data_IF_474194754500
#
_entry.id   IF_474194754500
#
_cell.length_a   1.000
_cell.length_b   1.000
_cell.length_c   1.000
_cell.angle_alpha   90.00
_cell.angle_beta   90.00
_cell.angle_gamma   90.00
#
_symmetry.space_group_name_H-M   'P 1'
#
loop_
_entity.id
_entity.type
_entity.pdbx_description
1 polymer ?
#
# COMPACT_ATOMS: atom_id res chain seq x y z
N UNK A 1 24.04 19.40 -20.42
CA UNK A 1 24.58 18.39 -21.79
C UNK A 1 23.81 17.08 -21.69
N UNK A 2 23.01 16.20 -21.72
CA UNK A 2 22.32 15.02 -21.58
C UNK A 2 23.91 14.05 -21.90
N UNK A 3 24.02 13.00 -21.08
CA UNK A 3 24.32 11.49 -21.43
C UNK A 3 24.28 11.06 -19.77
N UNK A 4 22.87 10.09 -19.75
CA UNK A 4 22.52 8.79 -20.24
C UNK A 4 23.32 7.62 -20.17
N UNK A 5 23.24 7.05 -19.05
CA UNK A 5 22.75 5.40 -18.96
C UNK A 5 24.11 4.22 -19.90
N UNK A 6 24.72 3.46 -18.61
CA UNK A 6 24.86 1.85 -18.78
C UNK A 6 24.84 1.24 -17.63
N UNK A 7 24.12 0.20 -17.73
CA UNK A 7 23.90 -0.81 -16.82
C UNK A 7 24.20 -2.07 -17.41
N UNK A 8 25.38 -2.89 -16.18
CA UNK A 8 26.16 -4.62 -16.88
C UNK A 8 25.53 -4.87 -15.35
N UNK A 9 24.52 -6.08 -15.99
CA UNK A 9 23.88 -7.50 -15.28
C UNK A 9 24.83 -8.31 -15.53
N UNK A 10 25.39 -8.94 -14.93
CA UNK A 10 26.02 -10.52 -15.73
C UNK A 10 26.46 -11.62 -14.68
N UNK A 11 25.23 -12.19 -14.49
CA UNK A 11 25.42 -13.73 -14.22
C UNK A 11 24.04 -14.25 -13.50
N UNK A 12 24.59 -15.15 -14.75
CA UNK A 12 23.58 -16.79 -14.83
C UNK A 12 23.66 -17.67 -14.08
N UNK A 13 22.89 -18.31 -13.55
CA UNK A 13 22.22 -19.97 -13.74
C UNK A 13 23.22 -20.63 -12.56
N UNK A 14 22.13 -21.15 -11.90
CA UNK A 14 22.56 -22.88 -11.16
C UNK A 14 21.15 -23.17 -11.39
N UNK A 15 20.91 -24.37 -11.94
CA UNK A 15 19.81 -26.39 -12.29
C UNK A 15 19.04 -26.28 -11.21
N UNK A 16 17.86 -26.79 -11.40
CA UNK A 16 16.74 -27.91 -10.44
C UNK A 16 15.98 -28.60 -10.84
N UNK A 17 16.16 -29.16 -11.81
CA UNK A 17 14.64 -30.27 -11.81
C UNK A 17 14.38 -30.96 -10.95
N UNK A 18 13.15 -30.56 -11.24
CA UNK A 18 12.39 -31.45 -10.15
C UNK A 18 11.11 -32.26 -11.31
N UNK A 19 10.66 -33.76 -10.76
CA UNK A 19 10.59 -34.83 -11.70
C UNK A 19 8.55 -34.75 -12.33
N UNK A 20 8.89 -35.08 -13.68
CA UNK A 20 7.52 -35.42 -14.30
C UNK A 20 6.98 -36.66 -13.31
N UNK A 21 5.45 -36.65 -13.41
CA UNK A 21 5.07 -37.80 -12.77
C UNK A 21 3.23 -38.05 -12.62
N UNK A 22 2.78 -38.30 -14.28
CA UNK A 22 1.06 -38.86 -14.25
C UNK A 22 -0.42 -38.17 -13.87
N UNK A 23 -0.46 -37.94 -14.82
CA UNK A 23 -1.75 -37.75 -14.67
C UNK A 23 -3.01 -39.44 -14.17
N UNK A 24 -3.83 -39.63 -13.26
CA UNK A 24 -4.79 -40.68 -13.49
C UNK A 24 -6.41 -39.86 -12.83
N UNK A 25 -7.52 -39.50 -13.77
CA UNK A 25 -8.56 -39.43 -13.07
C UNK A 25 -9.14 -40.51 -12.33
N UNK A 26 -9.99 -39.82 -11.08
CA UNK A 26 -10.77 -40.71 -10.91
C UNK A 26 -12.14 -39.69 -10.04
N UNK A 27 -13.68 -40.17 -10.68
CA UNK A 27 -14.51 -39.31 -10.74
C UNK A 27 -15.64 -39.93 -9.32
N UNK A 28 -15.93 -39.62 -8.48
CA UNK A 28 -17.63 -39.70 -8.10
C UNK A 28 -17.62 -38.91 -6.86
N UNK A 29 -19.04 -38.27 -6.57
CA UNK A 29 -19.46 -38.18 -5.06
C UNK A 29 -19.69 -37.54 -3.91
N UNK A 30 -20.25 -36.09 -4.13
CA UNK A 30 -21.26 -35.59 -3.24
C UNK A 30 -21.06 -35.63 -1.91
N UNK A 31 -21.68 -34.54 -1.62
CA UNK A 31 -22.42 -33.27 -0.44
C UNK A 31 -21.96 -32.27 -0.15
N UNK A 32 -22.92 -31.43 0.75
CA UNK A 32 -22.18 -29.91 0.55
C UNK A 32 -21.84 -29.53 1.50
N UNK A 33 -20.45 -28.55 1.65
CA UNK A 33 -20.56 -27.38 2.81
C UNK A 33 -21.17 -26.34 2.22
N UNK A 34 -22.18 -25.36 2.50
CA UNK A 34 -21.97 -23.94 2.90
C UNK A 34 -20.88 -23.40 3.41
N UNK A 35 -20.11 -23.23 2.92
CA UNK A 35 -19.52 -21.50 3.14
C UNK A 35 -20.14 -20.35 2.25
N UNK A 36 -20.82 -19.37 2.97
CA UNK A 36 -21.85 -18.31 2.43
C UNK A 36 -20.39 -17.26 2.12
N UNK A 37 -20.37 -17.18 0.84
CA UNK A 37 -19.46 -16.47 0.05
C UNK A 37 -19.97 -14.73 0.94
N UNK A 38 -19.86 -14.38 1.66
CA UNK A 38 -20.64 -13.02 2.00
C UNK A 38 -20.63 -12.13 1.13
N UNK A 39 -21.54 -11.31 0.89
CA UNK A 39 -21.63 -10.17 -0.64
C UNK A 39 -20.58 -9.17 -0.38
N UNK A 40 -19.03 -9.11 -0.85
CA UNK A 40 -18.78 -7.95 -0.97
C UNK A 40 -19.66 -6.70 -1.15
N UNK A 41 -19.85 -6.19 -0.30
CA UNK A 41 -20.82 -4.94 -0.58
C UNK A 41 -19.82 -4.02 -1.41
N UNK A 42 -20.41 -4.26 -3.24
CA UNK A 42 -19.65 -3.60 -4.06
C UNK A 42 -20.21 -2.33 -3.71
N UNK A 43 -19.69 -1.05 -3.12
CA UNK A 43 -20.18 0.27 -2.69
C UNK A 43 -19.94 0.77 -4.40
N UNK A 44 -20.75 1.22 -5.30
CA UNK A 44 -20.28 2.24 -6.65
C UNK A 44 -19.59 3.24 -6.35
N UNK A 45 -18.15 3.19 -6.41
CA UNK A 45 -16.98 4.48 -5.80
C UNK A 45 -17.31 5.31 -7.35
N UNK A 46 -17.67 6.45 -6.72
CA UNK A 46 -17.83 7.64 -7.64
C UNK A 46 -16.36 7.64 -7.57
N UNK A 47 -16.35 7.74 -9.47
CA UNK A 47 -14.53 7.98 -10.61
C UNK A 47 -14.17 9.48 -9.30
N UNK A 48 -13.06 9.27 -9.43
CA UNK A 48 -12.58 10.41 -8.63
C UNK A 48 -12.57 10.79 -7.22
N UNK A 49 -13.53 9.65 -6.63
CA UNK A 49 -13.40 9.62 -4.89
C UNK A 49 -12.32 9.18 -4.01
N UNK A 50 -12.33 9.58 -3.16
CA UNK A 50 -11.62 8.13 -1.99
C UNK A 50 -12.15 7.24 -2.00
N UNK A 51 -11.40 5.90 -2.26
CA UNK A 51 -12.04 4.81 -1.29
C UNK A 51 -12.25 4.95 -0.39
N UNK A 52 -12.82 3.78 0.33
CA UNK A 52 -13.51 3.58 1.68
C UNK A 52 -12.10 2.91 2.43
N UNK A 53 -11.98 3.58 3.67
CA UNK A 53 -10.74 3.47 4.64
C UNK A 53 -10.59 2.02 5.00
N UNK A 54 -9.44 0.89 4.40
CA UNK A 54 -9.18 -0.16 4.79
C UNK A 54 -7.79 -0.51 5.31
N UNK A 55 -7.78 -1.42 5.98
CA UNK A 55 -6.39 -1.72 6.68
C UNK A 55 -5.10 -1.73 5.77
N UNK A 56 -3.94 -1.40 6.17
CA UNK A 56 -2.39 -1.07 5.81
C UNK A 56 -2.45 -2.52 4.56
N UNK A 57 -1.58 -2.34 3.89
CA UNK A 57 -0.66 -3.17 2.73
C UNK A 57 0.81 -2.93 2.84
N UNK A 58 1.72 -3.60 2.58
CA UNK A 58 3.10 -3.70 2.86
C UNK A 58 3.62 -2.30 2.06
N UNK A 59 2.75 -2.22 0.93
CA UNK A 59 2.98 -0.88 0.26
C UNK A 59 2.66 0.00 0.29
N UNK A 60 1.60 0.11 1.04
CA UNK A 60 1.02 1.29 1.63
C UNK A 60 2.36 2.23 2.35
N UNK A 61 2.41 1.19 3.51
CA UNK A 61 3.54 1.15 4.62
C UNK A 61 4.49 1.77 4.06
N UNK A 62 5.11 1.17 2.82
CA UNK A 62 6.21 1.84 1.81
C UNK A 62 6.39 3.21 1.14
N UNK A 63 5.06 3.55 0.94
CA UNK A 63 4.79 4.74 0.49
C UNK A 63 4.87 5.86 1.63
N UNK A 64 3.81 5.37 3.01
CA UNK A 64 4.07 6.06 4.18
C UNK A 64 5.38 6.26 4.16
N UNK A 65 6.43 5.41 4.99
CA UNK A 65 7.88 5.25 5.51
C UNK A 65 8.49 6.51 4.66
N UNK A 66 8.62 6.16 3.60
CA UNK A 66 9.26 7.03 2.75
C UNK A 66 9.01 8.36 2.44
N UNK A 67 7.72 8.98 2.35
CA UNK A 67 7.58 10.11 2.26
C UNK A 67 7.47 10.74 3.44
N UNK A 68 7.62 10.16 4.57
CA UNK A 68 7.88 10.75 6.24
C UNK A 68 9.34 10.60 6.86
N UNK A 69 10.11 10.26 5.80
CA UNK A 69 11.66 9.99 6.10
C UNK A 69 12.13 11.20 6.18
N UNK A 70 11.91 12.20 6.14
CA UNK A 70 12.11 13.77 6.78
C UNK A 70 11.64 14.55 7.55
N UNK A 71 10.50 14.38 8.26
CA UNK A 71 9.70 14.76 8.92
C UNK A 71 10.34 14.59 10.35
N UNK A 72 9.94 15.81 10.87
CA UNK A 72 10.98 15.97 12.35
C UNK A 72 9.79 16.64 13.44
N UNK A 73 9.96 16.10 14.72
CA UNK A 73 9.21 16.89 15.67
C UNK A 73 7.94 15.93 16.03
N UNK A 74 7.78 14.96 15.45
CA UNK A 74 6.63 14.03 16.05
C UNK A 74 6.77 12.60 15.19
N UNK A 75 6.35 11.63 15.60
CA UNK A 75 6.66 10.32 15.30
C UNK A 75 4.77 10.06 14.77
N UNK A 76 4.38 9.84 13.92
CA UNK A 76 3.12 9.22 12.76
C UNK A 76 3.26 7.83 12.81
N UNK A 77 2.14 7.08 13.29
CA UNK A 77 1.73 5.63 13.17
C UNK A 77 0.70 5.70 12.22
N UNK A 78 0.67 5.07 11.06
CA UNK A 78 -0.32 5.04 9.90
C UNK A 78 -1.18 3.80 10.41
N UNK A 79 -2.83 3.84 10.78
CA UNK A 79 -3.33 2.85 11.07
C UNK A 79 -4.81 2.20 9.89
N UNK A 80 -4.53 3.24 9.23
CA UNK A 80 -5.60 3.01 7.71
C UNK A 80 -5.43 4.04 6.82
N UNK A 81 -5.34 3.22 5.68
CA UNK A 81 -5.52 4.07 4.40
C UNK A 81 -6.93 4.03 3.66
N UNK A 82 -7.03 5.32 2.61
CA UNK A 82 -8.22 5.56 1.55
C UNK A 82 -7.02 5.89 0.67
N UNK A 83 -7.39 5.27 -0.87
CA UNK A 83 -6.89 6.13 -1.82
C UNK A 83 -7.71 6.47 -2.72
N UNK A 84 -6.99 7.70 -3.99
CA UNK A 84 -7.60 8.07 -5.29
C UNK A 84 -6.84 8.40 -5.67
N UNK A 85 -7.51 7.81 -7.02
CA UNK A 85 -6.61 7.76 -8.11
C UNK A 85 -6.73 9.17 -9.10
N UNK A 86 -5.68 9.58 -9.35
CA UNK A 86 -5.62 11.00 -10.33
C UNK A 86 -4.65 10.85 -11.12
N UNK A 87 -4.07 11.75 -11.50
CA UNK A 87 -2.55 11.54 -12.34
C UNK A 87 -1.19 10.48 -11.49
N UNK A 88 -1.90 10.08 -10.89
CA UNK A 88 -0.98 9.56 -9.75
C UNK A 88 -2.09 8.85 -8.50
N UNK A 89 -1.74 8.36 -7.73
CA UNK A 89 -2.52 8.23 -6.13
C UNK A 89 -2.77 8.82 -5.49
N UNK A 90 -3.39 9.95 -5.12
CA UNK A 90 -3.76 10.19 -3.60
C UNK A 90 -3.63 9.14 -2.52
N UNK A 91 -3.39 9.00 -1.34
CA UNK A 91 -2.97 8.62 -0.25
C UNK A 91 -4.13 9.31 0.36
N UNK A 92 -4.83 9.00 1.60
CA UNK A 92 -5.14 9.56 3.04
C UNK A 92 -4.97 9.09 4.33
N UNK A 93 -3.33 8.29 5.04
CA UNK A 93 -3.50 7.98 5.98
C UNK A 93 -4.13 8.52 7.22
N UNK A 94 -4.93 7.69 8.08
CA UNK A 94 -5.40 7.78 9.05
C UNK A 94 -4.00 7.87 10.31
N UNK A 95 -3.81 8.54 10.68
CA UNK A 95 -2.46 7.83 11.43
C UNK A 95 -2.36 8.08 12.89
N UNK A 96 -1.86 7.72 14.08
CA UNK A 96 -1.49 8.24 15.72
C UNK A 96 -0.55 9.37 15.38
N UNK A 97 -0.21 10.61 15.87
CA UNK A 97 0.68 11.57 16.13
C UNK A 97 1.02 11.54 17.53
N UNK A 98 2.25 11.53 17.54
CA UNK A 98 3.05 11.46 19.20
C UNK A 98 3.60 12.65 18.88
N UNK A 99 4.02 13.75 19.95
CA UNK A 99 5.00 15.07 19.62
C UNK A 99 6.07 14.56 20.45
N UNK A 100 7.74 15.08 19.69
CA UNK A 100 8.62 14.81 21.07
C UNK A 100 9.00 15.58 21.53
N UNK A 101 8.09 15.80 22.62
CA UNK A 101 8.61 16.67 23.45
C UNK A 101 8.90 16.05 24.70
N UNK A 102 8.89 16.91 25.93
CA UNK A 102 9.22 16.38 27.47
C UNK A 102 7.87 15.73 28.26
N UNK A 103 6.84 16.75 27.46
CA UNK A 103 5.67 15.90 27.73
C UNK A 103 4.69 15.81 26.13
N UNK A 104 5.38 14.21 25.89
CA UNK A 104 4.82 14.06 24.46
C UNK A 104 2.88 13.86 24.78
N UNK A 105 2.20 14.39 23.76
CA UNK A 105 1.00 14.56 23.71
C UNK A 105 0.45 13.83 22.55
N UNK A 106 -0.22 12.81 22.58
CA UNK A 106 -1.01 12.11 21.32
C UNK A 106 -2.59 12.65 21.14
N UNK A 107 -2.70 12.68 19.61
CA UNK A 107 -3.42 12.88 18.50
C UNK A 107 -3.42 12.16 17.17
N UNK A 108 -5.08 12.22 16.74
CA UNK A 108 -4.97 11.30 15.52
C UNK A 108 -5.13 12.61 14.43
N UNK A 109 -4.44 11.64 13.22
CA UNK A 109 -4.59 13.06 11.86
C UNK A 109 -4.88 12.24 10.73
N UNK A 110 -5.29 12.96 9.75
CA UNK A 110 -5.38 12.85 8.67
C UNK A 110 -3.96 12.75 7.86
N UNK A 111 -2.87 12.02 7.66
CA UNK A 111 -1.66 12.28 6.27
C UNK A 111 -1.72 12.41 4.85
N UNK A 112 -1.79 13.21 4.37
CA UNK A 112 -2.17 13.44 2.69
C UNK A 112 -1.01 13.17 1.84
N UNK A 113 -0.45 11.68 0.98
CA UNK A 113 0.05 11.75 0.44
C UNK A 113 0.27 11.84 -1.01
N UNK A 114 1.10 12.30 -1.88
CA UNK A 114 0.76 12.02 -3.34
C UNK A 114 1.60 11.25 -3.62
N UNK A 115 1.27 10.22 -4.54
CA UNK A 115 2.55 9.38 -5.36
C UNK A 115 2.36 9.64 -6.95
N UNK A 116 3.38 10.02 -7.85
CA UNK A 116 3.44 10.25 -8.63
C UNK A 116 3.22 8.83 -9.75
N UNK A 117 2.69 8.85 -10.84
CA UNK A 117 3.05 7.71 -11.81
C UNK A 117 4.46 7.77 -12.75
N UNK A 118 5.36 8.45 -11.68
CA UNK A 118 6.71 8.23 -12.27
C UNK A 118 7.22 7.43 -10.89
N UNK A 119 7.92 6.08 -11.38
CA UNK A 119 8.44 5.60 -9.99
C UNK A 119 9.70 6.05 -9.34
N UNK A 120 10.17 6.95 -10.43
CA UNK A 120 11.55 7.54 -10.13
C UNK A 120 11.46 8.69 -9.13
N UNK A 121 10.29 9.04 -8.90
CA UNK A 121 9.60 10.69 -7.55
C UNK A 121 9.19 9.94 -6.67
N UNK A 122 10.13 10.42 -5.53
CA UNK A 122 9.43 9.72 -4.31
C UNK A 122 8.00 10.45 -3.68
N UNK A 123 6.93 9.85 -3.00
CA UNK A 123 6.04 10.46 -2.31
C UNK A 123 6.12 11.56 -1.38
N UNK A 124 5.14 12.36 -1.67
CA UNK A 124 5.22 13.57 -1.44
C UNK A 124 4.39 14.15 -0.18
N UNK A 125 4.47 14.26 0.92
CA UNK A 125 3.35 14.93 2.10
C UNK A 125 2.38 16.13 1.39
N UNK A 126 1.42 16.33 1.21
CA UNK A 126 0.63 17.27 0.22
C UNK A 126 0.18 17.99 1.75
N UNK A 127 -0.53 17.29 2.87
CA UNK A 127 -1.46 18.15 4.07
C UNK A 127 -1.22 17.36 5.15
N UNK A 128 -1.18 17.57 6.54
CA UNK A 128 -1.27 16.82 7.41
C UNK A 128 -2.78 17.72 8.54
N UNK A 129 -3.54 16.81 8.44
CA UNK A 129 -4.99 17.97 9.15
C UNK A 129 -4.69 16.59 10.53
N UNK A 130 -5.50 17.45 11.79
CA UNK A 130 -6.48 16.63 12.31
C UNK A 130 -7.70 16.45 12.28
N UNK A 131 -7.44 15.13 13.35
CA UNK A 131 -8.92 14.28 12.91
C UNK A 131 -9.76 14.08 13.85
N UNK A 132 -10.95 15.37 13.48
CA UNK A 132 -11.77 15.35 14.74
C UNK A 132 -12.90 14.73 14.60
#
# INVERSE_FOLDING_TARGET
MKKWVALIFAGLIALGLAACGSTSSTPASATPSSAVEAPSSESEQMPGGYTEERELTDADLEVFNVAMENLVGATYEPLKVATQVVNGTNYRFYAKKTTVTAEPEESYVYVYIYQSLDASEKPTITEIVDAE
#
